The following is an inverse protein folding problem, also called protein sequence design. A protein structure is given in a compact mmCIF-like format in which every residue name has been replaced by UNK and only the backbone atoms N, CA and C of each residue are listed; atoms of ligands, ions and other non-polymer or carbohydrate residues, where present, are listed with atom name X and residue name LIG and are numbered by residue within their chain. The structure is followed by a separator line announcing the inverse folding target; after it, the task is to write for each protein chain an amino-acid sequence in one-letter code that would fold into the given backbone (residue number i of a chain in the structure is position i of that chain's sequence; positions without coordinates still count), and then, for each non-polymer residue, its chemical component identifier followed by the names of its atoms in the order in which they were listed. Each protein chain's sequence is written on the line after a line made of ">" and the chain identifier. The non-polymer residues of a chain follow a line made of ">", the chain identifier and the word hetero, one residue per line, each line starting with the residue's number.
data_IF_235304703551
#
_entry.id   IF_235304703551
#
_cell.length_a   1.000
_cell.length_b   1.000
_cell.length_c   1.000
_cell.angle_alpha   90.00
_cell.angle_beta   90.00
_cell.angle_gamma   90.00
#
_symmetry.space_group_name_H-M   'P 1'
#
loop_
_entity.id
_entity.type
_entity.pdbx_description
1 polymer ?
#
# COMPACT_ATOMS: atom_id res chain seq x y z
N UNK A 1 -46.95 61.31 3.92
CA UNK A 1 -46.56 61.41 2.44
C UNK A 1 -45.85 60.14 1.90
N UNK A 2 -46.40 59.26 0.67
CA UNK A 2 -47.47 58.70 0.22
C UNK A 2 -47.90 57.95 -0.89
N UNK A 3 -48.50 56.74 -0.36
CA UNK A 3 -48.96 56.16 -1.09
C UNK A 3 -48.06 55.16 -2.48
N UNK A 4 -48.58 53.73 -2.21
CA UNK A 4 -48.66 52.27 -2.75
C UNK A 4 -48.15 52.25 -3.96
N UNK A 5 -47.97 51.30 -4.46
CA UNK A 5 -48.05 50.55 -5.48
C UNK A 5 -48.54 48.85 -4.77
N UNK A 6 -49.69 48.66 -5.53
CA UNK A 6 -50.20 46.84 -4.87
C UNK A 6 -49.85 45.30 -5.88
N UNK A 7 -50.32 44.49 -4.79
CA UNK A 7 -49.77 42.94 -5.05
C UNK A 7 -50.34 42.39 -7.03
N UNK A 8 -49.69 41.69 -7.41
CA UNK A 8 -50.72 40.70 -8.02
C UNK A 8 -49.93 39.15 -7.24
N UNK A 9 -51.47 38.16 -6.63
CA UNK A 9 -51.06 36.60 -6.67
C UNK A 9 -51.05 36.14 -7.82
N UNK A 10 -50.22 35.18 -7.71
CA UNK A 10 -50.54 33.90 -8.62
C UNK A 10 -50.17 32.40 -8.00
N UNK A 11 -51.55 31.90 -8.47
CA UNK A 11 -51.55 30.89 -7.07
C UNK A 11 -52.98 29.63 -8.24
N UNK A 12 -52.45 28.47 -8.21
CA UNK A 12 -52.00 27.48 -8.26
C UNK A 12 -51.45 26.69 -9.16
N UNK A 13 -50.57 26.09 -9.72
CA UNK A 13 -50.41 24.84 -10.59
C UNK A 13 -49.48 23.67 -10.64
N UNK A 14 -49.69 22.34 -9.05
CA UNK A 14 -48.78 21.36 -9.15
C UNK A 14 -48.99 20.74 -10.13
N UNK A 15 -47.93 20.06 -10.98
CA UNK A 15 -47.48 19.16 -11.99
C UNK A 15 -47.43 17.96 -11.40
N UNK A 16 -47.81 17.03 -10.88
CA UNK A 16 -47.18 15.79 -10.18
C UNK A 16 -46.52 14.71 -11.69
N UNK A 17 -45.34 15.23 -11.22
CA UNK A 17 -44.57 14.26 -12.63
C UNK A 17 -43.18 13.12 -12.04
N UNK A 18 -43.19 12.57 -10.98
CA UNK A 18 -42.71 11.89 -9.95
C UNK A 18 -41.71 10.21 -10.53
N UNK A 19 -40.95 10.75 -11.67
CA UNK A 19 -40.02 10.00 -12.35
C UNK A 19 -38.76 10.43 -11.31
N UNK A 20 -38.36 9.14 -10.77
CA UNK A 20 -37.44 9.23 -9.61
C UNK A 20 -35.72 9.03 -10.77
N UNK A 21 -35.72 10.03 -11.33
CA UNK A 21 -34.50 10.02 -11.94
C UNK A 21 -33.19 9.66 -11.12
N UNK A 22 -33.43 8.16 -10.63
CA UNK A 22 -31.89 7.52 -10.15
C UNK A 22 -30.35 8.19 -10.95
N UNK A 23 -29.90 8.78 -9.76
CA UNK A 23 -28.39 9.09 -10.28
C UNK A 23 -27.47 7.64 -10.50
N UNK A 24 -27.58 7.56 -11.33
CA UNK A 24 -26.89 6.98 -12.65
C UNK A 24 -25.10 6.99 -12.36
N UNK A 25 -24.73 7.05 -10.68
CA UNK A 25 -23.50 7.08 -10.53
C UNK A 25 -22.57 5.93 -11.36
N UNK A 26 -21.47 7.12 -11.97
CA UNK A 26 -20.94 5.56 -12.83
C UNK A 26 -19.98 5.62 -11.67
N UNK A 27 -20.11 3.89 -11.81
CA UNK A 27 -19.11 2.89 -11.35
C UNK A 27 -17.79 2.75 -12.05
N UNK A 28 -17.13 4.22 -11.56
CA UNK A 28 -15.64 4.19 -12.42
C UNK A 28 -15.14 2.88 -11.07
N UNK A 29 -15.04 1.73 -11.55
CA UNK A 29 -13.98 0.95 -11.30
C UNK A 29 -12.76 1.48 -11.09
N UNK A 30 -12.56 1.94 -9.63
CA UNK A 30 -10.72 2.76 -9.71
C UNK A 30 -9.71 1.23 -10.28
N UNK A 31 -9.18 1.54 -11.15
CA UNK A 31 -7.94 0.88 -11.48
C UNK A 31 -7.19 0.13 -10.56
N UNK A 32 -7.16 -1.42 -10.61
CA UNK A 32 -6.57 -2.37 -9.48
C UNK A 32 -5.13 -1.97 -9.74
N UNK A 33 -4.48 -1.52 -8.56
CA UNK A 33 -3.39 -0.70 -8.38
C UNK A 33 -2.32 -1.95 -8.14
N UNK A 34 -1.48 -1.99 -8.36
CA UNK A 34 -0.48 -3.14 -7.49
C UNK A 34 0.72 -2.68 -7.68
N UNK A 35 1.66 -2.83 -6.04
CA UNK A 35 3.28 -2.38 -6.07
C UNK A 35 4.30 -3.27 -7.12
N UNK A 36 4.45 -2.70 -7.75
CA UNK A 36 6.03 -3.64 -8.53
C UNK A 36 7.13 -3.79 -7.81
N UNK A 37 7.15 -2.29 -7.38
CA UNK A 37 8.45 -2.82 -6.35
C UNK A 37 8.31 -1.80 -5.17
N UNK A 38 9.55 -2.28 -4.02
CA UNK A 38 9.22 -1.52 -2.73
C UNK A 38 11.23 -1.53 -2.62
N UNK A 39 11.55 -0.47 -2.55
CA UNK A 39 12.86 0.11 -2.40
C UNK A 39 13.07 0.61 -0.73
N UNK A 40 13.84 -0.46 0.17
CA UNK A 40 14.35 -0.25 1.43
C UNK A 40 16.32 0.45 1.65
N UNK A 41 15.87 1.65 2.02
CA UNK A 41 17.43 2.22 2.10
C UNK A 41 17.78 2.18 3.27
N UNK A 42 19.02 1.24 3.16
CA UNK A 42 19.28 0.38 4.55
C UNK A 42 21.09 0.68 5.35
N UNK A 43 21.37 0.93 6.22
CA UNK A 43 22.62 1.04 6.47
C UNK A 43 24.11 0.11 5.77
N UNK A 44 23.65 -1.11 5.84
CA UNK A 44 24.15 -2.31 5.28
C UNK A 44 23.14 -3.29 4.55
N UNK A 45 23.49 -3.53 3.20
CA UNK A 45 21.94 -4.13 2.23
C UNK A 45 22.64 -5.76 2.40
N UNK A 46 23.78 -6.36 2.88
CA UNK A 46 23.68 -7.69 3.03
C UNK A 46 23.92 -8.18 3.90
N UNK A 47 23.91 -7.07 5.67
CA UNK A 47 23.61 -7.48 6.92
C UNK A 47 22.09 -7.36 6.94
N UNK A 48 21.67 -6.88 6.49
CA UNK A 48 19.93 -6.73 6.15
C UNK A 48 19.36 -7.54 5.49
N UNK A 49 19.98 -8.21 3.82
CA UNK A 49 19.81 -9.36 3.38
C UNK A 49 19.62 -10.77 4.37
N UNK A 50 20.73 -11.10 5.08
CA UNK A 50 20.96 -11.86 6.09
C UNK A 50 19.83 -11.86 7.06
N UNK A 51 19.48 -10.54 7.70
CA UNK A 51 18.78 -10.71 8.83
C UNK A 51 17.07 -10.97 8.15
N UNK A 52 17.12 -10.91 7.42
CA UNK A 52 15.39 -10.98 6.65
C UNK A 52 15.35 -12.14 6.04
N UNK A 53 16.43 -13.25 5.52
CA UNK A 53 16.80 -14.31 5.76
C UNK A 53 16.84 -14.81 6.48
N UNK A 54 17.12 -15.34 7.72
CA UNK A 54 16.64 -15.36 9.03
C UNK A 54 15.90 -15.08 9.78
N UNK A 55 15.01 -14.29 9.94
CA UNK A 55 14.30 -13.83 10.08
C UNK A 55 12.84 -14.16 9.76
N UNK A 56 12.60 -14.38 8.46
CA UNK A 56 11.38 -14.20 7.68
C UNK A 56 11.43 -15.22 6.35
N UNK A 57 13.07 -16.18 6.29
CA UNK A 57 12.55 -17.44 5.22
C UNK A 57 12.89 -16.53 4.02
N UNK A 58 13.43 -15.13 3.77
CA UNK A 58 13.26 -14.67 2.28
C UNK A 58 14.59 -14.81 1.99
N UNK A 59 14.79 -15.04 0.78
CA UNK A 59 15.95 -15.05 -0.12
C UNK A 59 16.51 -14.53 -0.74
N UNK A 60 17.63 -13.33 -0.93
CA UNK A 60 17.89 -12.07 -1.87
C UNK A 60 18.91 -12.89 -2.32
N UNK A 61 18.56 -11.83 -4.01
CA UNK A 61 19.86 -11.90 -4.83
C UNK A 61 20.67 -10.38 -4.89
N UNK A 62 21.81 -10.98 -4.81
CA UNK A 62 23.12 -9.86 -5.30
C UNK A 62 22.84 -9.36 -6.74
N UNK A 63 22.25 -7.96 -7.03
CA UNK A 63 21.85 -7.22 -8.21
C UNK A 63 22.99 -5.76 -8.66
N UNK A 64 23.40 -5.68 -9.93
CA UNK A 64 23.81 -4.35 -10.30
C UNK A 64 23.37 -3.84 -11.57
N UNK A 65 22.95 -2.86 -11.77
CA UNK A 65 22.00 -2.78 -13.03
C UNK A 65 22.92 -1.77 -13.87
N UNK A 66 23.65 -2.53 -14.73
CA UNK A 66 24.80 -2.15 -15.84
C UNK A 66 25.99 -2.00 -14.72
N UNK A 67 26.92 -1.16 -15.60
CA UNK A 67 28.44 -1.15 -15.07
C UNK A 67 28.75 -0.10 -13.76
N UNK A 68 28.00 0.70 -13.55
CA UNK A 68 28.10 1.98 -12.58
C UNK A 68 27.06 2.19 -11.84
N UNK A 69 25.63 0.53 -11.94
CA UNK A 69 24.57 0.80 -11.37
C UNK A 69 24.75 0.53 -9.34
N UNK A 70 23.92 1.14 -8.67
CA UNK A 70 24.54 0.53 -7.21
C UNK A 70 24.53 -1.16 -7.23
N UNK A 71 25.19 -1.63 -6.46
CA UNK A 71 25.12 -3.26 -5.94
C UNK A 71 23.56 -3.18 -4.79
N UNK A 72 22.76 -3.78 -4.89
CA UNK A 72 21.93 -3.78 -4.24
C UNK A 72 21.27 -5.43 -3.86
N UNK A 73 20.28 -5.86 -3.03
CA UNK A 73 20.12 -7.02 -2.64
C UNK A 73 18.33 -7.25 -2.93
N UNK A 74 18.04 -8.02 -3.98
CA UNK A 74 16.43 -8.02 -4.40
C UNK A 74 15.68 -9.64 -4.09
N UNK A 75 14.68 -9.77 -4.02
CA UNK A 75 14.03 -10.74 -3.67
C UNK A 75 12.28 -10.57 -4.00
N UNK A 76 11.97 -11.73 -5.03
CA UNK A 76 10.59 -11.78 -5.10
C UNK A 76 9.59 -12.20 -4.24
N UNK A 77 8.85 -11.37 -4.15
CA UNK A 77 7.61 -11.69 -3.16
C UNK A 77 5.77 -11.95 -3.73
N UNK A 78 5.26 -13.01 -3.24
CA UNK A 78 4.12 -12.81 -3.72
C UNK A 78 2.89 -11.85 -4.48
N UNK A 79 2.50 -12.72 -5.57
CA UNK A 79 1.83 -11.29 -6.65
C UNK A 79 3.19 -10.90 -7.65
N UNK A 80 4.41 -10.68 -7.52
CA UNK A 80 5.40 -10.04 -8.49
C UNK A 80 6.16 -8.76 -7.58
N UNK A 81 5.50 -8.55 -6.54
CA UNK A 81 6.34 -7.43 -6.14
C UNK A 81 7.59 -7.78 -5.66
N UNK A 82 8.60 -6.61 -6.02
CA UNK A 82 10.19 -6.84 -5.67
C UNK A 82 9.83 -6.27 -4.26
N UNK A 83 11.39 -7.08 -3.37
CA UNK A 83 11.54 -5.47 -1.92
C UNK A 83 12.98 -5.86 -2.88
N UNK A 84 13.77 -4.66 -2.74
CA UNK A 84 15.29 -4.29 -3.32
C UNK A 84 15.41 -3.66 -1.69
N UNK A 85 16.78 -3.93 -1.47
CA UNK A 85 17.55 -3.62 -0.21
C UNK A 85 18.66 -2.77 -0.72
N UNK A 86 18.57 -1.02 -1.02
CA UNK A 86 19.98 0.11 -1.74
C UNK A 86 20.80 -0.10 -0.41
N UNK A 87 22.26 -0.07 -0.30
CA UNK A 87 22.87 1.28 0.74
C UNK A 87 22.28 2.74 0.85
N UNK A 88 21.92 2.75 2.14
CA UNK A 88 21.63 4.01 2.28
C UNK A 88 22.82 5.33 2.03
N UNK A 89 22.85 6.39 2.27
CA UNK A 89 23.76 7.62 1.62
C UNK A 89 23.67 8.89 1.60
N UNK A 90 24.38 9.89 1.03
CA UNK A 90 23.84 11.19 1.45
C UNK A 90 22.75 11.58 0.96
N UNK A 91 22.58 11.04 -0.32
CA UNK A 91 21.36 11.07 -1.22
C UNK A 91 19.55 10.56 -0.78
N UNK A 92 20.18 9.58 0.06
CA UNK A 92 18.83 8.79 1.06
C UNK A 92 19.30 7.90 1.66
N UNK A 93 18.65 8.73 2.98
CA UNK A 93 19.22 8.36 4.05
C UNK A 93 18.43 7.04 4.70
N UNK A 94 18.48 6.56 5.56
CA UNK A 94 17.98 4.81 5.86
C UNK A 94 16.29 5.50 6.20
N UNK A 95 16.07 4.21 5.46
CA UNK A 95 14.20 3.92 5.51
C UNK A 95 13.49 3.80 6.56
N UNK A 96 12.92 4.24 7.10
CA UNK A 96 11.78 4.56 8.25
C UNK A 96 10.14 4.00 8.02
N UNK A 97 9.74 2.61 7.50
CA UNK A 97 8.48 2.61 7.62
C UNK A 97 8.05 1.18 8.43
N UNK A 98 6.61 0.95 8.16
CA UNK A 98 5.99 -0.02 8.77
C UNK A 98 5.58 -0.97 7.24
N UNK A 99 5.97 -2.19 7.84
CA UNK A 99 5.30 -2.82 6.48
C UNK A 99 4.73 -4.13 6.92
N UNK A 100 3.57 -4.32 6.29
CA UNK A 100 2.50 -5.42 6.28
C UNK A 100 3.00 -6.65 5.89
N UNK A 101 3.51 -8.19 6.30
CA UNK A 101 3.24 -8.72 5.58
C UNK A 101 2.57 -10.01 5.51
N UNK A 102 1.73 -10.65 4.44
CA UNK A 102 1.18 -11.45 5.13
C UNK A 102 1.26 -13.29 4.70
N UNK A 103 2.13 -13.50 5.66
CA UNK A 103 2.50 -15.25 5.45
C UNK A 103 1.36 -16.49 5.61
N UNK A 104 1.89 -17.40 4.14
CA UNK A 104 0.68 -18.87 4.72
C UNK A 104 1.16 -19.05 6.08
N UNK A 105 0.22 -19.95 6.49
CA UNK A 105 0.31 -20.44 7.93
C UNK A 105 0.16 -22.10 7.61
N UNK A 106 1.99 -22.59 7.57
CA UNK A 106 2.17 -23.94 7.50
C UNK A 106 0.99 -25.36 8.77
N UNK A 107 0.77 -24.63 9.81
CA UNK A 107 -0.01 -25.66 10.48
C UNK A 107 -1.22 -25.09 11.16
N UNK A 108 -2.12 -24.35 10.10
CA UNK A 108 -3.34 -23.81 10.84
C UNK A 108 -3.79 -23.68 11.54
N UNK A 109 -2.56 -22.51 12.49
CA UNK A 109 -2.70 -22.05 13.80
C UNK A 109 -2.66 -20.82 13.46
N UNK A 110 -3.49 -20.03 13.33
CA UNK A 110 -2.42 -18.49 13.32
C UNK A 110 -2.04 -17.96 14.69
N UNK A 111 -0.80 -17.93 14.72
CA UNK A 111 -0.70 -16.75 15.75
C UNK A 111 -1.02 -15.57 15.97
N UNK A 112 -0.35 -14.61 16.63
CA UNK A 112 -1.41 -13.79 17.03
C UNK A 112 -0.14 -13.45 16.43
N UNK A 113 -0.64 -11.49 15.39
CA UNK A 113 0.53 -10.58 14.54
C UNK A 113 1.60 -10.65 15.71
N UNK A 114 3.08 -10.40 14.78
CA UNK A 114 4.33 -10.76 15.35
C UNK A 114 4.54 -9.51 14.59
N UNK A 115 4.77 -8.35 15.72
CA UNK A 115 5.77 -6.89 15.14
C UNK A 115 7.35 -7.23 15.90
N UNK A 116 7.97 -7.00 14.67
CA UNK A 116 9.04 -7.06 14.62
C UNK A 116 9.74 -5.71 14.49
N UNK A 117 11.64 -5.33 14.65
CA UNK A 117 11.79 -4.28 13.50
C UNK A 117 13.18 -5.08 13.40
N UNK A 118 13.59 -4.59 12.16
CA UNK A 118 14.98 -4.82 11.43
C UNK A 118 15.98 -3.83 11.76
N UNK A 119 17.44 -4.07 11.26
CA UNK A 119 18.59 -3.39 11.66
C UNK A 119 18.75 -2.07 11.59
N UNK A 120 17.81 -1.55 10.40
CA UNK A 120 17.72 0.00 10.78
C UNK A 120 16.74 0.50 11.36
N UNK A 121 15.50 -0.41 11.76
CA UNK A 121 14.44 0.46 12.72
C UNK A 121 13.50 0.36 12.09
N UNK A 122 12.58 -0.04 11.06
CA UNK A 122 12.22 -0.46 10.22
C UNK A 122 11.27 -1.20 10.37
N UNK A 123 9.54 -0.92 10.58
CA UNK A 123 8.51 -2.25 11.39
C UNK A 123 8.02 -3.27 11.16
N UNK A 124 8.11 -4.37 10.96
CA UNK A 124 7.81 -5.71 10.00
C UNK A 124 6.55 -6.23 10.95
N UNK A 125 5.08 -6.13 10.67
CA UNK A 125 3.84 -7.04 11.14
C UNK A 125 3.86 -7.68 9.88
N UNK A 126 3.79 -9.24 10.58
CA UNK A 126 4.02 -10.19 9.95
C UNK A 126 2.17 -10.85 10.57
N UNK A 127 1.40 -11.09 9.89
CA UNK A 127 0.24 -12.09 9.85
C UNK A 127 0.15 -13.37 9.51
N UNK A 128 -0.26 -13.97 9.62
CA UNK A 128 -0.64 -15.81 9.27
C UNK A 128 -2.14 -15.65 8.94
N UNK A 129 -1.89 -15.95 7.32
CA UNK A 129 -3.65 -16.66 6.75
C UNK A 129 -3.24 -18.15 6.87
N UNK A 130 -4.31 -18.57 6.69
CA UNK A 130 -5.01 -19.96 6.61
C UNK A 130 -4.00 -20.33 5.13
N UNK A 131 -3.61 -21.15 4.67
CA UNK A 131 -3.15 -21.77 3.41
C UNK A 131 -4.12 -22.03 2.64
N UNK A 132 -4.40 -21.46 2.00
CA UNK A 132 -5.74 -21.82 0.50
C UNK A 132 -5.23 -23.40 0.03
N UNK A 133 -6.16 -24.28 0.14
CA UNK A 133 -6.28 -25.42 0.14
C UNK A 133 -6.17 -25.40 -1.29
#
# INVERSE_FOLDING_TARGET
>A
MTISAMARKTQVSQATGGGHLTPVTPSRHAPTMQISYLVLYVTDPEASAAWYTDALGLRFTEEQHGVNGPVHYSTALGGGTVLELFSAGDDHPVTRTRIGLVVPDPFGVRPAPTLITDPDGNRIEVTARAASA
#
